data_IF_466379429260
#
_entry.id   IF_466379429260
#
_cell.length_a   1.000
_cell.length_b   1.000
_cell.length_c   1.000
_cell.angle_alpha   90.00
_cell.angle_beta   90.00
_cell.angle_gamma   90.00
#
_symmetry.space_group_name_H-M   'P 1'
#
loop_
_entity.id
_entity.type
_entity.pdbx_description
1 polymer ?
#
# COMPACT_ATOMS: atom_id res chain seq x y z
N UNK A 1 4.03 21.15 4.94
CA UNK A 1 3.98 21.94 3.87
C UNK A 1 4.32 21.05 2.28
N UNK A 2 3.91 20.62 2.26
CA UNK A 2 3.73 19.72 0.39
C UNK A 2 2.18 19.99 -0.58
N UNK A 3 1.94 21.12 -0.11
CA UNK A 3 0.92 21.40 -1.51
C UNK A 3 1.69 21.76 -2.47
N UNK A 4 0.68 21.79 -3.46
CA UNK A 4 1.37 22.46 -5.24
C UNK A 4 2.37 21.56 -5.82
N UNK A 5 2.24 19.50 -5.89
CA UNK A 5 2.72 19.02 -6.67
C UNK A 5 2.06 19.20 -8.23
N UNK A 6 1.76 20.42 -8.86
CA UNK A 6 1.34 20.53 -10.18
C UNK A 6 1.16 19.34 -10.84
N UNK A 7 -0.39 19.40 -11.22
CA UNK A 7 -0.86 18.48 -12.19
C UNK A 7 0.20 17.86 -13.20
N UNK A 8 0.93 18.40 -13.57
CA UNK A 8 2.05 17.95 -14.22
C UNK A 8 2.92 16.57 -14.43
N UNK A 9 3.27 16.46 -13.36
CA UNK A 9 4.34 15.87 -12.08
C UNK A 9 3.74 14.54 -11.39
N UNK A 10 2.13 14.67 -11.20
CA UNK A 10 1.48 13.17 -10.53
C UNK A 10 1.88 12.09 -11.18
N UNK A 11 2.66 12.11 -12.44
CA UNK A 11 2.58 11.10 -13.28
C UNK A 11 4.22 10.42 -12.46
N UNK A 12 5.02 10.91 -12.71
CA UNK A 12 6.53 11.05 -12.08
C UNK A 12 6.39 10.18 -10.63
N UNK A 13 5.35 10.90 -9.80
CA UNK A 13 5.43 11.21 -8.35
C UNK A 13 4.82 9.36 -8.47
N UNK A 14 3.85 9.34 -8.88
CA UNK A 14 3.56 7.56 -9.18
C UNK A 14 4.40 6.83 -9.50
N UNK A 15 5.55 6.94 -10.62
CA UNK A 15 6.32 6.27 -10.97
C UNK A 15 7.59 6.09 -9.66
N UNK A 16 7.87 7.19 -9.42
CA UNK A 16 8.63 6.78 -7.54
C UNK A 16 7.86 6.33 -6.70
N UNK A 17 6.89 6.48 -6.53
CA UNK A 17 6.09 5.73 -5.82
C UNK A 17 6.63 3.82 -5.81
N UNK A 18 6.24 3.78 -6.99
CA UNK A 18 6.12 2.28 -7.53
C UNK A 18 7.46 1.77 -7.49
N UNK A 19 8.42 2.71 -7.76
CA UNK A 19 9.96 2.30 -7.81
C UNK A 19 10.50 1.96 -6.60
N UNK A 20 10.09 2.87 -5.16
CA UNK A 20 10.18 2.21 -3.84
C UNK A 20 9.64 1.58 -3.40
N UNK A 21 8.16 1.20 -3.90
CA UNK A 21 7.90 0.17 -3.23
C UNK A 21 8.60 -1.30 -3.56
N UNK A 22 8.74 -1.27 -4.88
CA UNK A 22 9.60 -2.31 -5.53
C UNK A 22 11.15 -2.49 -4.52
N UNK A 23 11.57 -1.43 -4.91
CA UNK A 23 12.77 -1.97 -3.88
C UNK A 23 13.09 -1.96 -2.82
N UNK A 24 11.87 -1.58 -1.70
CA UNK A 24 11.39 -2.19 -0.33
C UNK A 24 11.12 -3.33 0.07
N UNK A 25 10.63 -3.98 -1.41
CA UNK A 25 9.70 -5.13 -1.65
C UNK A 25 10.92 -6.02 -1.16
N UNK A 26 11.12 -7.12 -0.18
CA UNK A 26 11.67 -8.54 -0.42
C UNK A 26 11.48 -9.60 -1.34
N UNK A 27 9.97 -9.71 -2.00
CA UNK A 27 9.34 -10.20 -1.99
C UNK A 27 9.45 -10.03 -3.84
N UNK A 28 9.39 -9.08 -4.42
CA UNK A 28 8.92 -8.75 -5.77
C UNK A 28 10.23 -8.08 -6.21
N UNK A 29 11.02 -8.64 -7.86
CA UNK A 29 11.44 -7.97 -8.24
C UNK A 29 11.03 -7.07 -9.65
N UNK A 30 11.90 -6.33 -10.11
CA UNK A 30 11.61 -5.23 -10.79
C UNK A 30 11.18 -6.02 -12.31
N UNK A 31 12.29 -6.97 -12.40
CA UNK A 31 11.83 -7.77 -14.00
C UNK A 31 10.70 -9.01 -13.52
N UNK A 32 10.25 -9.12 -12.37
CA UNK A 32 8.91 -9.92 -12.45
C UNK A 32 7.94 -9.38 -12.48
N UNK A 33 7.83 -7.87 -12.09
CA UNK A 33 6.81 -6.79 -11.95
C UNK A 33 6.44 -6.67 -13.26
N UNK A 34 7.73 -6.02 -14.10
CA UNK A 34 7.65 -5.89 -15.88
C UNK A 34 6.79 -7.00 -16.56
N UNK A 35 7.38 -8.12 -16.11
CA UNK A 35 6.82 -9.57 -17.00
C UNK A 35 5.44 -9.52 -16.42
N UNK A 36 4.95 -9.55 -15.26
CA UNK A 36 3.40 -9.68 -14.74
C UNK A 36 2.69 -8.74 -14.86
N UNK A 37 3.35 -7.43 -15.63
CA UNK A 37 2.90 -6.19 -16.64
C UNK A 37 2.48 -6.30 -18.19
N UNK A 38 3.23 -7.41 -18.29
CA UNK A 38 3.09 -7.49 -20.01
C UNK A 38 4.14 -6.66 -20.42
N UNK A 39 5.12 -6.06 -20.03
CA UNK A 39 6.03 -5.48 -20.40
C UNK A 39 7.43 -5.35 -20.35
N UNK A 40 8.49 -5.29 -21.34
CA UNK A 40 9.76 -5.15 -21.25
C UNK A 40 9.84 -4.67 -20.27
N UNK A 41 11.40 -5.61 -19.73
CA UNK A 41 12.11 -4.90 -18.63
C UNK A 41 12.35 -3.24 -18.72
N UNK A 42 12.73 -3.41 -19.93
CA UNK A 42 13.48 -1.70 -20.24
C UNK A 42 11.66 -0.92 -20.43
N UNK A 43 11.37 -0.90 -21.05
CA UNK A 43 9.73 -0.10 -20.98
C UNK A 43 9.21 0.06 -19.51
N UNK A 44 9.21 -1.01 -19.23
CA UNK A 44 9.09 -0.69 -17.28
C UNK A 44 9.95 0.31 -16.65
N UNK A 45 11.23 -0.12 -17.00
CA UNK A 45 12.07 0.69 -16.49
C UNK A 45 11.95 2.53 -16.77
N UNK A 46 11.93 2.47 -18.02
CA UNK A 46 11.96 3.81 -18.54
C UNK A 46 10.79 4.58 -17.84
N UNK A 47 9.76 3.82 -17.31
CA UNK A 47 8.76 4.37 -16.48
C UNK A 47 8.83 4.32 -15.19
N UNK A 48 9.36 3.80 -14.56
CA UNK A 48 9.67 3.83 -13.04
C UNK A 48 11.05 4.89 -12.99
N UNK A 49 11.77 5.49 -13.98
CA UNK A 49 12.66 6.63 -14.21
C UNK A 49 11.54 8.17 -14.38
N UNK A 50 9.83 7.62 -14.90
CA UNK A 50 9.14 9.11 -14.69
C UNK A 50 9.26 9.63 -16.30
N UNK A 51 10.58 8.80 -17.13
CA UNK A 51 10.65 9.45 -18.60
C UNK A 51 9.19 9.25 -19.24
N UNK A 52 8.43 7.73 -18.70
CA UNK A 52 7.15 7.99 -19.22
C UNK A 52 6.55 7.84 -18.61
N UNK A 53 4.77 8.68 -18.72
CA UNK A 53 4.00 7.38 -17.34
C UNK A 53 3.52 6.62 -17.61
N UNK A 54 2.92 5.91 -16.62
CA UNK A 54 2.02 5.04 -16.89
C UNK A 54 0.76 4.83 -17.24
N UNK A 55 0.05 3.96 -18.20
CA UNK A 55 -1.33 4.54 -18.71
C UNK A 55 -2.01 3.78 -17.56
N UNK A 56 -3.68 3.88 -17.69
CA UNK A 56 -4.80 3.62 -16.75
C UNK A 56 -4.47 1.97 -16.56
N UNK A 57 -4.54 1.48 -17.87
CA UNK A 57 -4.29 -0.29 -17.83
C UNK A 57 -2.98 -0.82 -17.40
N UNK A 58 -1.67 -0.04 -17.76
CA UNK A 58 -0.66 -0.64 -16.67
C UNK A 58 -0.65 -0.02 -15.31
N UNK A 59 -1.44 1.10 -14.64
CA UNK A 59 -1.75 0.83 -13.76
C UNK A 59 -2.11 -0.49 -12.66
N UNK A 60 -3.58 -0.18 -13.28
CA UNK A 60 -4.33 -1.74 -13.31
C UNK A 60 -3.61 -3.15 -13.01
N UNK A 61 -2.48 -3.06 -13.80
CA UNK A 61 -1.94 -4.57 -14.04
C UNK A 61 -1.11 -4.66 -13.04
N UNK A 62 -0.24 -3.06 -12.67
CA UNK A 62 0.90 -3.14 -11.76
C UNK A 62 0.26 -3.62 -10.37
N UNK A 63 -1.40 -2.70 -10.08
CA UNK A 63 -1.86 -3.13 -8.69
C UNK A 63 -2.32 -4.61 -8.37
N UNK A 64 -2.51 -5.46 -9.73
CA UNK A 64 -2.89 -6.66 -9.48
C UNK A 64 -2.10 -7.53 -9.31
N UNK A 65 -0.35 -7.40 -9.99
CA UNK A 65 0.66 -8.17 -10.11
C UNK A 65 1.87 -7.89 -8.88
N UNK A 66 1.11 -6.48 -8.38
CA UNK A 66 1.62 -6.29 -7.00
C UNK A 66 0.82 -5.28 -6.04
N UNK A 67 0.12 -6.01 -5.23
CA UNK A 67 -1.06 -5.45 -4.82
C UNK A 67 -0.69 -4.31 -3.42
N UNK A 68 0.08 -3.87 -3.90
CA UNK A 68 0.76 -3.05 -2.74
C UNK A 68 0.05 -1.71 -2.36
N UNK A 69 -0.62 -1.65 -0.86
CA UNK A 69 -1.50 -0.77 -0.32
C UNK A 69 -0.78 0.79 -0.73
N UNK A 70 0.46 1.11 -0.35
CA UNK A 70 0.46 2.54 -0.33
C UNK A 70 0.70 2.66 -2.08
N UNK A 71 0.28 2.24 -3.26
CA UNK A 71 0.36 2.46 -4.25
C UNK A 71 -1.31 3.07 -4.61
N UNK A 72 -2.08 2.26 -3.94
CA UNK A 72 -3.74 2.31 -3.91
C UNK A 72 -4.32 3.66 -3.46
N UNK A 73 -4.06 3.47 -1.84
CA UNK A 73 -3.50 4.46 -1.08
C UNK A 73 -3.39 5.82 -1.96
N UNK A 74 -2.64 6.01 -2.48
CA UNK A 74 -1.75 7.37 -3.38
C UNK A 74 -2.76 8.05 -4.43
N UNK A 75 -3.62 6.39 -5.15
CA UNK A 75 -4.50 7.24 -6.31
C UNK A 75 -5.85 7.72 -5.80
N UNK A 76 -6.06 7.14 -4.41
CA UNK A 76 -7.63 7.06 -3.63
C UNK A 76 -7.25 8.35 -2.77
N UNK A 77 -6.00 9.17 -2.63
CA UNK A 77 -5.53 10.48 -2.04
C UNK A 77 -7.00 11.85 -2.85
N UNK A 78 -7.24 12.54 -1.58
CA UNK A 78 -8.24 13.70 -1.25
C UNK A 78 -9.38 12.69 -1.79
N UNK A 79 -10.33 11.81 -2.01
CA UNK A 79 -10.85 10.78 -2.14
C UNK A 79 -11.96 10.59 -0.97
N UNK A 80 -13.18 10.32 -0.73
CA UNK A 80 -13.92 9.81 0.52
C UNK A 80 -13.63 8.03 0.63
N UNK A 81 -12.45 7.39 -0.03
CA UNK A 81 -12.41 6.09 -0.30
C UNK A 81 -11.27 5.93 0.23
N UNK A 82 -10.95 4.42 0.72
CA UNK A 82 -10.05 3.99 1.71
C UNK A 82 -9.84 2.98 0.84
N UNK A 83 -8.45 2.04 0.57
CA UNK A 83 -8.06 1.15 0.15
C UNK A 83 -8.45 -0.41 1.34
N UNK A 84 -8.84 -0.85 1.01
CA UNK A 84 -9.45 -2.46 1.79
C UNK A 84 -8.58 -3.64 1.26
N UNK A 85 -7.78 -4.29 1.78
CA UNK A 85 -8.22 -5.70 1.22
C UNK A 85 -8.44 -6.57 0.49
N UNK A 86 -9.16 -7.64 0.14
CA UNK A 86 -10.42 -8.38 -0.01
C UNK A 86 -9.69 -10.00 0.67
N UNK A 87 -10.58 -10.26 1.42
CA UNK A 87 -10.57 -11.50 2.71
C UNK A 87 -10.41 -12.52 1.67
N UNK A 88 -9.92 -13.46 1.03
CA UNK A 88 -10.08 -14.58 0.14
C UNK A 88 -10.60 -15.54 0.87
N UNK A 89 -12.05 -15.64 1.00
CA UNK A 89 -12.45 -17.21 2.00
C UNK A 89 -12.43 -18.66 1.07
N UNK A 90 -11.83 -18.19 -0.19
CA UNK A 90 -12.20 -19.38 -1.27
C UNK A 90 -10.93 -20.43 -0.88
N UNK A 91 -9.49 -19.83 -0.20
CA UNK A 91 -8.55 -20.52 0.69
C UNK A 91 -8.47 -21.59 1.81
N UNK A 92 -9.54 -20.85 2.87
CA UNK A 92 -9.43 -21.40 3.91
C UNK A 92 -11.32 -21.26 5.04
N UNK A 93 -11.47 -21.75 5.64
CA UNK A 93 -12.59 -22.16 6.54
C UNK A 93 -12.96 -21.15 7.42
N UNK A 94 -14.45 -20.03 6.39
CA UNK A 94 -14.54 -18.55 7.29
C UNK A 94 -14.66 -18.28 7.98
N UNK A 95 -14.56 -19.38 9.39
CA UNK A 95 -13.96 -18.90 10.92
C UNK A 95 -12.35 -18.98 11.05
N UNK A 96 -11.76 -19.74 10.21
CA UNK A 96 -10.24 -19.15 10.55
C UNK A 96 -10.19 -18.40 9.62
N UNK A 97 -10.77 -17.84 8.46
CA UNK A 97 -10.26 -16.32 7.65
C UNK A 97 -10.21 -15.49 8.76
N UNK A 98 -11.88 -15.12 9.36
CA UNK A 98 -12.21 -14.26 10.66
C UNK A 98 -10.92 -14.42 11.43
N UNK A 99 -10.59 -15.44 12.51
CA UNK A 99 -9.32 -15.79 13.64
C UNK A 99 -8.50 -14.93 12.70
N UNK A 100 -7.91 -15.56 11.49
CA UNK A 100 -6.19 -14.88 11.35
C UNK A 100 -6.62 -13.56 10.96
N UNK A 101 -7.45 -12.48 10.55
CA UNK A 101 -8.32 -11.37 9.89
C UNK A 101 -8.47 -10.54 11.57
N UNK A 102 -9.14 -11.35 12.37
CA UNK A 102 -8.48 -10.35 13.67
C UNK A 102 -7.48 -10.32 14.53
N UNK A 103 -6.99 -11.59 14.54
CA UNK A 103 -5.18 -11.90 14.94
C UNK A 103 -4.22 -10.48 14.54
N UNK A 104 -4.47 -10.34 12.83
CA UNK A 104 -3.86 -9.56 12.02
C UNK A 104 -3.63 -7.77 12.47
N UNK A 105 -5.22 -7.33 12.68
CA UNK A 105 -5.92 -6.57 13.78
C UNK A 105 -4.89 -5.94 14.92
N UNK A 106 -4.83 -7.00 15.88
CA UNK A 106 -4.14 -6.76 17.09
C UNK A 106 -2.61 -6.92 16.94
N UNK A 107 -2.24 -7.54 15.88
CA UNK A 107 -0.25 -7.03 15.19
C UNK A 107 -0.77 -5.85 15.19
N UNK A 108 -1.21 -5.43 14.11
CA UNK A 108 -0.84 -4.18 13.68
C UNK A 108 -1.22 -2.91 14.38
N UNK A 109 -2.06 -3.02 14.94
CA UNK A 109 -2.37 -2.06 16.05
C UNK A 109 -1.43 -2.49 17.40
N UNK A 110 -0.48 -3.43 17.86
CA UNK A 110 0.27 -3.12 18.63
C UNK A 110 1.48 -2.87 18.04
N UNK A 111 2.43 -3.17 16.53
CA UNK A 111 3.32 -2.56 15.88
C UNK A 111 2.86 -1.20 15.94
N UNK A 112 1.76 -0.29 15.90
CA UNK A 112 1.43 1.58 15.84
C UNK A 112 1.77 1.76 17.53
N UNK A 113 1.60 1.04 18.60
CA UNK A 113 2.01 1.26 20.23
C UNK A 113 3.47 1.36 20.00
N UNK A 114 4.39 0.27 19.24
CA UNK A 114 5.43 0.25 19.50
C UNK A 114 6.33 1.34 18.73
N UNK A 115 5.84 1.79 17.49
CA UNK A 115 6.42 2.78 16.92
C UNK A 115 6.34 4.17 17.54
N UNK A 116 4.95 4.11 18.27
CA UNK A 116 4.92 5.42 18.89
C UNK A 116 5.90 5.44 20.26
N UNK A 117 5.93 4.29 21.43
CA UNK A 117 6.96 4.44 22.04
C UNK A 117 8.54 4.61 21.67
N UNK A 118 9.01 3.81 20.79
CA UNK A 118 10.00 4.53 19.86
C UNK A 118 10.27 5.62 19.72
N UNK A 119 9.48 6.74 18.95
CA UNK A 119 9.12 8.17 18.80
C UNK A 119 9.00 8.86 20.15
N UNK A 120 8.69 8.28 21.22
CA UNK A 120 8.63 8.79 22.05
C UNK A 120 9.83 8.78 22.83
N UNK A 121 11.03 7.76 22.61
CA UNK A 121 12.07 7.48 23.89
C UNK A 121 12.75 9.25 23.87
N UNK A 122 13.08 9.89 23.06
CA UNK A 122 13.77 10.91 22.82
C UNK A 122 13.07 11.92 23.17
N UNK A 123 11.82 12.20 23.95
CA UNK A 123 11.09 13.03 23.98
C UNK A 123 10.59 14.30 23.04
N UNK A 124 10.88 13.85 21.78
CA UNK A 124 10.48 15.15 20.57
C UNK A 124 10.25 13.55 19.73
N UNK A 125 9.26 14.20 18.94
CA UNK A 125 8.36 13.77 17.56
C UNK A 125 9.03 14.12 16.43
N UNK A 126 9.76 13.79 15.55
CA UNK A 126 10.05 14.52 13.99
C UNK A 126 9.64 14.00 13.25
N UNK A 127 9.48 14.46 11.66
CA UNK A 127 9.12 14.52 10.86
C UNK A 127 9.13 12.82 10.33
N UNK A 128 9.93 12.27 10.32
CA UNK A 128 9.91 10.88 10.03
C UNK A 128 9.09 9.91 11.27
N UNK A 129 9.17 10.21 12.22
CA UNK A 129 8.20 9.41 13.43
C UNK A 129 7.03 9.75 13.03
N UNK A 130 6.34 10.85 12.76
CA UNK A 130 5.07 11.67 12.29
C UNK A 130 4.70 10.39 11.23
N UNK A 131 5.59 10.46 10.35
CA UNK A 131 5.47 9.71 8.46
C UNK A 131 5.31 8.12 9.25
N UNK A 132 6.45 7.50 10.44
CA UNK A 132 6.24 5.94 10.83
C UNK A 132 4.94 5.91 11.24
N UNK A 133 4.31 6.49 11.98
CA UNK A 133 3.40 6.40 13.09
C UNK A 133 1.66 6.57 12.20
N UNK A 134 1.96 7.64 11.22
CA UNK A 134 0.75 7.68 10.46
C UNK A 134 0.72 6.15 9.36
N UNK A 135 1.54 5.56 9.10
CA UNK A 135 1.61 4.63 8.38
C UNK A 135 0.94 3.46 8.82
N UNK A 136 2.04 2.93 10.20
CA UNK A 136 1.35 2.01 10.75
C UNK A 136 -0.27 2.15 11.35
N UNK A 137 -0.77 3.11 11.74
CA UNK A 137 -2.35 3.63 11.73
C UNK A 137 -2.92 3.04 10.60
N UNK A 138 -2.79 3.93 9.24
CA UNK A 138 -3.63 3.49 8.16
C UNK A 138 -3.34 1.76 8.03
N UNK A 139 -2.42 1.14 7.94
CA UNK A 139 -2.25 -0.33 8.30
C UNK A 139 -2.97 -0.96 8.86
N UNK A 140 -3.22 -0.60 10.31
CA UNK A 140 -4.20 -1.24 11.57
C UNK A 140 -5.91 -0.67 10.76
N UNK A 141 -5.83 0.38 10.80
CA UNK A 141 -7.36 0.89 10.17
C UNK A 141 -7.62 -0.07 8.86
N UNK A 142 -6.92 -0.26 7.68
CA UNK A 142 -7.15 -0.66 6.71
C UNK A 142 -7.21 -2.40 6.97
N UNK A 143 -6.77 -3.00 7.60
CA UNK A 143 -6.89 -4.43 8.33
C UNK A 143 -8.66 -4.52 8.86
N UNK A 144 -9.07 -3.52 9.74
CA UNK A 144 -9.97 -3.02 10.43
C UNK A 144 -11.16 -3.10 9.13
N UNK A 145 -11.04 -2.14 8.07
CA UNK A 145 -12.48 -2.30 7.23
C UNK A 145 -12.35 -3.79 6.34
N UNK A 146 -11.23 -4.00 5.99
CA UNK A 146 -11.25 -5.56 5.32
C UNK A 146 -12.14 -6.18 5.93
N UNK A 147 -11.54 -6.61 7.61
CA UNK A 147 -12.77 -7.66 8.42
C UNK A 147 -14.00 -7.20 8.27
N UNK A 148 -14.29 -5.89 8.38
CA UNK A 148 -15.91 -5.48 8.89
C UNK A 148 -16.16 -5.69 7.14
N UNK A 149 -15.45 -5.46 6.38
CA UNK A 149 -16.30 -6.02 4.44
C UNK A 149 -16.46 -7.58 4.35
N UNK A 150 -15.68 -8.41 4.83
CA UNK A 150 -15.91 -9.71 4.97
C UNK A 150 -17.03 -10.09 5.63
N UNK A 151 -16.60 -9.32 6.85
CA UNK A 151 -17.98 -10.06 7.93
C UNK A 151 -19.40 -9.75 7.51
N UNK A 152 -19.46 -8.30 6.80
CA UNK A 152 -20.54 -7.91 5.96
C UNK A 152 -21.05 -9.03 4.75
N UNK A 153 -20.29 -9.60 3.85
CA UNK A 153 -20.50 -10.48 3.25
C UNK A 153 -21.17 -11.95 3.59
N UNK A 154 -21.08 -11.94 4.84
CA UNK A 154 -21.57 -12.95 5.45
C UNK A 154 -23.29 -13.11 5.77
N UNK A 155 -23.63 -12.21 5.71
CA UNK A 155 -24.93 -12.04 6.35
C UNK A 155 -25.88 -12.42 4.87
#
# INVERSE_FOLDING_TARGET
>A
MIDNIATKDRGKHFSFLVRQAITNSERHQIATVAAGTGMSYHAFYQRLEGKTPFSADEIRRIIACFPEPSLVSYLLKDTAYVAAERIDAERSDEEEAIYQAAHRIVFEASDVLKVVDIALRDHRIDHRDITSITKEIEDAERSLISLREYVSTLK
#
